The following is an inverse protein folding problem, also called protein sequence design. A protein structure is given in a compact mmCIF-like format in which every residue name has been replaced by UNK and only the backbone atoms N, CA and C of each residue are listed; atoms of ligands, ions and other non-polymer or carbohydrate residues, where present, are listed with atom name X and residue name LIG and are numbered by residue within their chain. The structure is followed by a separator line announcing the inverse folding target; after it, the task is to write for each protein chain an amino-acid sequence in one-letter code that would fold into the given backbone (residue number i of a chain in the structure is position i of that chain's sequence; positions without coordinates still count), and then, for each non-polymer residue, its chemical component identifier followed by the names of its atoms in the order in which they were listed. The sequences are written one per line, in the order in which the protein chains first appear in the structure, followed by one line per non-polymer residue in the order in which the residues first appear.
data_IF_648716519455
#
_entry.id   IF_648716519455
#
_cell.length_a   1.000
_cell.length_b   1.000
_cell.length_c   1.000
_cell.angle_alpha   90.00
_cell.angle_beta   90.00
_cell.angle_gamma   90.00
#
_symmetry.space_group_name_H-M   'P 1'
#
loop_
_entity.id
_entity.type
_entity.pdbx_description
1 polymer ?
#
# COMPACT_ATOMS: atom_id res chain seq x y z
N UNK A 1 -6.42 15.42 18.74
CA UNK A 1 -5.63 14.43 19.25
C UNK A 1 -4.42 14.93 19.34
N UNK A 2 -4.00 15.05 20.49
CA UNK A 2 -2.73 15.08 20.69
C UNK A 2 -1.59 13.78 20.72
N UNK A 3 -0.45 15.04 20.34
CA UNK A 3 0.81 14.29 19.37
C UNK A 3 1.37 12.77 20.22
N UNK A 4 1.14 13.04 21.52
CA UNK A 4 1.25 11.66 22.26
C UNK A 4 0.09 10.63 22.49
N UNK A 5 -1.18 10.83 22.30
CA UNK A 5 -1.52 9.76 22.20
C UNK A 5 -1.99 9.31 21.07
N UNK A 6 -1.61 9.97 19.83
CA UNK A 6 -1.17 10.00 18.37
C UNK A 6 -0.41 9.16 17.89
N UNK A 7 1.06 8.77 19.09
CA UNK A 7 1.97 8.09 18.41
C UNK A 7 2.36 6.44 19.29
N UNK A 8 1.47 6.86 20.82
CA UNK A 8 1.13 5.66 21.54
C UNK A 8 0.23 4.15 20.47
N UNK A 9 -1.03 5.11 19.82
CA UNK A 9 -2.09 4.42 19.26
C UNK A 9 -1.15 3.74 17.70
N UNK A 10 -0.22 4.49 17.18
CA UNK A 10 0.73 3.83 16.19
C UNK A 10 1.32 2.92 16.28
N UNK A 11 2.44 3.08 17.66
CA UNK A 11 3.20 1.90 18.35
C UNK A 11 2.13 0.71 18.55
N UNK A 12 1.09 1.18 19.09
CA UNK A 12 0.48 0.05 19.59
C UNK A 12 -0.31 -1.01 17.95
N UNK A 13 -0.54 -0.42 17.23
CA UNK A 13 -1.16 -0.66 15.91
C UNK A 13 0.63 -1.77 14.81
N UNK A 14 1.37 -0.63 15.18
CA UNK A 14 2.84 -1.34 14.63
C UNK A 14 2.97 -2.94 15.19
N UNK A 15 3.07 -2.84 16.53
CA UNK A 15 3.27 -3.98 17.44
C UNK A 15 1.87 -5.12 16.96
N UNK A 16 0.88 -4.92 16.70
CA UNK A 16 -0.21 -5.94 16.34
C UNK A 16 0.31 -6.09 15.10
N UNK A 17 0.74 -5.58 14.06
CA UNK A 17 1.23 -5.50 12.92
C UNK A 17 1.78 -7.19 12.78
N UNK A 18 2.78 -7.29 13.77
CA UNK A 18 3.44 -8.30 13.73
C UNK A 18 2.97 -9.70 14.14
N UNK A 19 1.63 -9.95 14.60
CA UNK A 19 0.97 -10.72 15.54
C UNK A 19 0.38 -11.24 14.07
N UNK A 20 -0.58 -10.22 13.23
CA UNK A 20 -0.91 -10.75 12.28
C UNK A 20 -0.27 -11.55 10.80
N UNK A 21 1.03 -10.65 10.72
CA UNK A 21 1.52 -11.50 9.77
C UNK A 21 2.38 -12.96 10.48
N UNK A 22 2.85 -13.06 11.59
CA UNK A 22 3.25 -14.19 12.69
C UNK A 22 2.06 -15.57 12.11
N UNK A 23 0.79 -14.96 11.85
CA UNK A 23 -0.04 -16.23 11.56
C UNK A 23 -0.23 -16.29 9.89
N UNK A 24 -0.28 -15.14 9.24
CA UNK A 24 -0.16 -15.17 7.82
C UNK A 24 0.85 -15.97 7.20
N UNK A 25 2.27 -15.73 7.74
CA UNK A 25 3.55 -15.97 6.71
C UNK A 25 3.44 -17.43 6.54
N UNK A 26 2.61 -18.46 7.29
CA UNK A 26 2.95 -20.30 6.80
C UNK A 26 1.84 -20.52 6.30
N UNK A 27 1.30 -19.30 5.76
CA UNK A 27 0.14 -19.31 4.76
C UNK A 27 0.60 -19.04 2.68
N UNK A 28 2.11 -18.05 3.31
CA UNK A 28 2.62 -17.97 2.18
C UNK A 28 3.63 -18.71 1.66
N UNK A 29 3.05 -18.83 0.24
CA UNK A 29 4.10 -19.35 -0.94
C UNK A 29 5.45 -18.33 -1.32
N UNK A 30 6.13 -19.02 -2.21
CA UNK A 30 7.33 -17.72 -2.87
C UNK A 30 6.24 -17.37 -4.12
N UNK A 31 5.13 -17.51 -4.20
CA UNK A 31 4.14 -16.72 -5.41
C UNK A 31 3.86 -15.59 -4.92
N UNK A 32 4.14 -14.54 -6.24
CA UNK A 32 3.40 -13.11 -6.15
C UNK A 32 2.25 -12.39 -5.51
N UNK A 33 2.60 -12.00 -4.94
CA UNK A 33 1.12 -11.02 -3.92
C UNK A 33 1.52 -9.75 -3.55
N UNK A 34 0.21 -9.30 -3.25
CA UNK A 34 0.23 -7.97 -3.09
C UNK A 34 -0.66 -7.55 -1.75
N UNK A 35 0.05 -6.74 -1.04
CA UNK A 35 -0.56 -6.56 0.17
C UNK A 35 -1.50 -5.11 -0.09
N UNK A 36 -2.71 -5.05 0.22
CA UNK A 36 -3.75 -3.67 -0.13
C UNK A 36 -3.37 -3.46 1.50
N UNK A 37 -3.01 -2.66 2.61
CA UNK A 37 -3.05 -2.18 3.51
C UNK A 37 -3.84 -0.98 3.84
N UNK A 38 -4.69 -1.13 4.57
CA UNK A 38 -6.25 -0.21 4.82
C UNK A 38 -5.48 0.62 6.45
N UNK A 39 -5.40 2.15 6.85
CA UNK A 39 -5.23 2.44 8.08
C UNK A 39 -6.00 4.05 7.73
N UNK A 40 -6.20 3.80 8.75
CA UNK A 40 -7.25 5.07 9.70
C UNK A 40 -6.32 6.18 9.65
N UNK A 41 -6.67 7.64 8.98
CA UNK A 41 -6.24 9.01 9.12
C UNK A 41 -5.71 9.10 10.62
N UNK A 42 -6.46 8.37 10.94
CA UNK A 42 -6.42 9.31 12.95
C UNK A 42 -5.01 8.98 13.36
N UNK A 43 -4.33 7.84 13.02
CA UNK A 43 -2.87 7.42 13.37
C UNK A 43 -2.13 8.11 12.33
N UNK A 44 -2.15 8.64 11.41
CA UNK A 44 -1.29 9.11 10.37
C UNK A 44 -0.90 10.91 10.65
N UNK A 45 0.19 11.47 10.19
CA UNK A 45 0.60 12.65 10.31
C UNK A 45 -0.54 13.82 9.17
N UNK A 46 -1.50 14.69 9.42
CA UNK A 46 -2.19 14.93 8.12
C UNK A 46 -1.47 15.84 7.38
N UNK A 47 -0.54 16.71 7.79
CA UNK A 47 0.79 17.27 6.94
C UNK A 47 1.23 16.49 6.34
N UNK A 48 1.90 15.21 6.59
CA UNK A 48 2.51 14.43 5.95
C UNK A 48 1.92 13.23 6.25
N UNK A 49 1.27 12.46 4.98
CA UNK A 49 0.59 11.15 5.08
C UNK A 49 1.19 10.09 4.40
N UNK A 50 2.25 10.58 3.35
CA UNK A 50 3.35 9.81 2.69
C UNK A 50 4.33 9.27 3.95
N UNK A 51 4.86 10.37 4.38
CA UNK A 51 5.53 9.68 5.65
C UNK A 51 5.36 9.16 6.84
N UNK A 52 4.10 9.52 7.19
CA UNK A 52 3.82 8.73 8.08
C UNK A 52 3.26 7.20 8.11
N UNK A 53 2.97 7.00 7.02
CA UNK A 53 2.57 5.40 6.38
C UNK A 53 4.16 4.38 6.50
N UNK A 54 5.32 5.36 6.25
CA UNK A 54 6.35 4.94 6.01
C UNK A 54 6.77 3.37 7.17
N UNK A 55 6.82 4.13 8.49
CA UNK A 55 6.95 3.26 9.21
C UNK A 55 5.90 2.39 9.87
N UNK A 56 5.05 1.91 9.08
CA UNK A 56 4.00 0.90 8.93
C UNK A 56 4.48 0.06 8.15
N UNK A 57 4.88 0.58 6.45
CA UNK A 57 5.20 -0.41 5.65
C UNK A 57 6.60 -1.22 6.12
N UNK A 58 7.53 -0.09 6.36
CA UNK A 58 8.94 -0.47 7.28
C UNK A 58 8.59 -1.75 7.90
N UNK A 59 7.76 -1.72 8.96
CA UNK A 59 7.82 -2.75 9.84
C UNK A 59 7.21 -4.21 9.24
N UNK A 60 5.77 -3.73 8.41
CA UNK A 60 5.60 -5.17 7.57
C UNK A 60 7.15 -5.63 6.56
N UNK A 61 7.61 -4.74 5.93
CA UNK A 61 9.24 -5.28 5.27
C UNK A 61 10.10 -5.79 6.19
N UNK A 62 10.60 -5.47 7.54
CA UNK A 62 11.69 -5.68 8.64
C UNK A 62 10.68 -7.23 8.45
N UNK A 63 9.59 -7.29 9.26
CA UNK A 63 9.40 -8.76 9.56
C UNK A 63 9.37 -9.45 8.47
N UNK A 64 8.95 -9.44 7.62
CA UNK A 64 8.93 -9.86 6.18
C UNK A 64 10.83 -10.55 6.12
N UNK A 65 11.63 -9.74 6.04
CA UNK A 65 12.72 -9.47 5.45
C UNK A 65 13.93 -10.61 6.87
N UNK A 66 13.03 -10.66 7.92
CA UNK A 66 13.84 -11.28 9.49
C UNK A 66 13.37 -12.75 9.53
N UNK A 67 11.75 -12.88 8.66
CA UNK A 67 11.52 -14.34 8.33
C UNK A 67 11.60 -15.37 7.40
N UNK A 68 11.26 -14.37 6.52
CA UNK A 68 10.78 -15.07 4.90
C UNK A 68 11.96 -13.94 4.03
N UNK A 69 13.49 -14.28 4.16
CA UNK A 69 14.51 -13.12 3.71
C UNK A 69 14.12 -13.93 1.89
N UNK A 70 13.69 -14.84 1.83
CA UNK A 70 13.37 -14.99 0.07
C UNK A 70 12.56 -13.65 -0.58
N UNK A 71 11.35 -13.35 0.62
CA UNK A 71 10.16 -12.72 0.06
C UNK A 71 10.97 -11.16 -0.37
N UNK A 72 11.07 -10.91 -1.74
CA UNK A 72 11.38 -9.47 -2.41
C UNK A 72 10.07 -8.70 -2.24
N UNK A 73 9.94 -7.81 -1.07
CA UNK A 73 9.19 -6.23 -0.80
C UNK A 73 9.17 -5.34 -2.13
N UNK A 74 8.39 -4.35 -2.41
CA UNK A 74 8.14 -2.82 -3.22
C UNK A 74 7.22 -2.41 -2.48
N UNK A 75 7.11 -0.91 -2.01
CA UNK A 75 6.27 -0.20 -1.70
C UNK A 75 5.57 0.56 -2.94
N UNK A 76 4.85 0.47 -3.45
CA UNK A 76 4.34 0.47 -5.07
C UNK A 76 3.68 1.44 -4.97
N UNK A 77 3.12 2.12 -4.24
CA UNK A 77 1.23 3.07 -4.18
C UNK A 77 0.87 3.65 -2.45
N UNK A 78 0.65 4.95 -2.37
CA UNK A 78 -0.04 5.53 -1.31
C UNK A 78 -1.19 6.02 -1.74
N UNK A 79 -2.46 6.01 -1.30
CA UNK A 79 -3.38 7.26 -1.76
C UNK A 79 -4.55 7.25 -0.49
N UNK A 80 -4.70 8.69 -0.60
CA UNK A 80 -5.27 9.33 0.94
C UNK A 80 -6.49 9.81 0.41
N UNK A 81 -7.68 9.05 1.42
CA UNK A 81 -8.96 9.57 1.13
C UNK A 81 -9.60 9.93 2.40
N UNK A 82 -10.68 10.13 2.76
CA UNK A 82 -11.16 11.16 3.80
C UNK A 82 -11.61 9.96 4.70
N UNK A 83 -10.58 9.47 5.83
CA UNK A 83 -10.73 8.77 6.61
C UNK A 83 -9.99 7.68 7.03
N UNK A 84 -9.93 7.36 5.84
CA UNK A 84 -8.77 6.07 5.63
C UNK A 84 -7.54 6.38 4.07
N UNK A 85 -6.46 5.40 4.69
CA UNK A 85 -5.51 5.86 3.43
C UNK A 85 -5.10 4.21 3.34
N UNK A 86 -4.82 4.17 2.00
CA UNK A 86 -4.28 2.61 1.68
C UNK A 86 -2.66 2.84 0.80
N UNK A 87 -2.54 1.60 1.30
CA UNK A 87 -1.10 1.65 0.57
C UNK A 87 -0.52 -0.25 0.07
N UNK A 88 -0.01 -0.15 -0.77
CA UNK A 88 0.37 -1.16 -2.16
C UNK A 88 1.90 -1.87 -1.62
N UNK A 89 1.98 -2.77 -1.45
CA UNK A 89 2.74 -3.65 -0.81
C UNK A 89 2.88 -5.08 -1.84
N UNK A 90 3.85 -5.03 -3.12
CA UNK A 90 4.15 -6.13 -3.43
C UNK A 90 5.32 -6.65 -3.20
N UNK A 91 5.19 -7.93 -3.13
CA UNK A 91 5.65 -8.85 -2.58
C UNK A 91 5.95 -10.01 -3.90
N UNK A 92 7.58 -10.26 -4.12
CA UNK A 92 8.47 -11.34 -5.27
C UNK A 92 7.60 -10.84 -6.73
N UNK A 93 7.15 -9.31 -7.02
CA UNK A 93 6.99 -9.35 -8.10
C UNK A 93 8.51 -8.84 -8.86
N UNK A 94 9.40 -10.19 -9.37
CA UNK A 94 11.05 -9.80 -10.22
C UNK A 94 11.10 -8.74 -11.17
N UNK A 95 10.30 -9.06 -12.06
CA UNK A 95 10.08 -8.24 -13.19
C UNK A 95 9.06 -6.98 -13.23
N UNK A 96 9.07 -6.14 -12.46
CA UNK A 96 8.56 -4.87 -12.58
C UNK A 96 9.43 -3.85 -13.59
N UNK A 97 8.52 -3.64 -14.40
CA UNK A 97 9.27 -2.66 -15.36
C UNK A 97 8.11 -1.80 -15.21
N UNK A 98 8.62 0.05 -14.92
CA UNK A 98 7.90 0.62 -14.68
C UNK A 98 7.50 1.60 -15.83
N UNK A 99 8.28 1.37 -16.98
CA UNK A 99 7.84 2.04 -18.13
C UNK A 99 7.14 1.65 -18.54
N UNK A 100 6.29 0.12 -18.70
CA UNK A 100 5.16 -0.83 -19.10
C UNK A 100 3.96 -1.20 -17.86
N UNK A 101 4.53 -0.58 -17.00
CA UNK A 101 3.43 -0.33 -15.30
C UNK A 101 2.41 0.13 -16.06
N UNK A 102 1.92 0.95 -16.94
CA UNK A 102 0.71 1.93 -17.40
C UNK A 102 -0.15 1.06 -18.10
N UNK A 103 0.35 0.00 -18.82
CA UNK A 103 -0.21 -1.30 -19.52
C UNK A 103 -0.46 -2.25 -19.30
N UNK A 104 0.49 -2.78 -17.83
CA UNK A 104 0.26 -4.59 -17.28
C UNK A 104 -0.64 -4.35 -16.44
N UNK A 105 -1.52 -5.55 -16.80
CA UNK A 105 -3.22 -6.39 -16.86
C UNK A 105 -2.32 -7.53 -15.97
N UNK A 106 -1.81 -7.82 -15.54
CA UNK A 106 -1.31 -8.80 -14.45
C UNK A 106 -2.28 -8.60 -13.01
N UNK A 107 -2.83 -9.80 -13.15
CA UNK A 107 -3.77 -10.13 -11.85
C UNK A 107 -3.19 -10.89 -11.01
N UNK A 108 -2.80 -10.03 -9.42
CA UNK A 108 -2.05 -10.25 -9.07
C UNK A 108 -2.92 -10.04 -7.74
N UNK A 109 -2.88 -11.96 -6.67
CA UNK A 109 -3.59 -11.67 -5.72
C UNK A 109 -2.91 -10.87 -4.21
N UNK A 110 -4.67 -10.22 -4.26
CA UNK A 110 -4.39 -9.10 -3.34
C UNK A 110 -4.89 -9.66 -2.01
N UNK A 111 -4.33 -9.31 -1.03
CA UNK A 111 -4.61 -9.65 0.70
C UNK A 111 -4.74 -7.95 1.21
N UNK A 112 -5.71 -8.35 1.84
CA UNK A 112 -6.37 -7.06 2.64
C UNK A 112 -5.76 -6.79 3.78
N UNK A 113 -4.70 -6.11 4.29
CA UNK A 113 -4.17 -5.82 5.71
C UNK A 113 -4.76 -4.38 6.10
N UNK A 114 -6.09 -5.37 6.75
CA UNK A 114 -6.97 -4.04 8.00
C UNK A 114 -6.28 -3.39 8.85
N UNK A 115 -5.74 -2.51 9.47
CA UNK A 115 -5.04 -2.10 10.41
C UNK A 115 -6.40 -1.14 11.05
N UNK A 116 -6.59 -1.53 12.32
CA UNK A 116 -7.31 -0.89 13.67
C UNK A 116 -7.04 -0.83 14.86
N UNK A 117 -7.59 -0.06 15.30
CA UNK A 117 -7.30 0.33 16.81
C UNK A 117 -7.31 -0.78 17.92
N UNK A 118 -8.07 -1.54 17.43
CA UNK A 118 -8.76 -3.29 18.32
C UNK A 118 -7.99 -4.29 17.45
N UNK A 119 -8.50 -4.89 16.48
CA UNK A 119 -7.63 -6.06 16.10
C UNK A 119 -7.34 -5.70 14.81
N UNK A 120 -6.28 -5.99 13.82
CA UNK A 120 -5.38 -6.28 12.37
C UNK A 120 -5.81 -7.45 11.80
N UNK A 121 -6.27 -7.59 10.45
CA UNK A 121 -6.63 -8.71 10.04
C UNK A 121 -6.09 -8.63 8.62
N UNK A 122 -5.50 -9.52 7.81
CA UNK A 122 -5.05 -10.01 6.50
C UNK A 122 -5.62 -11.08 6.17
N UNK A 123 -6.46 -10.59 5.16
CA UNK A 123 -7.58 -11.78 4.26
C UNK A 123 -7.59 -11.58 2.55
N UNK A 124 -7.21 -12.90 2.30
CA UNK A 124 -7.22 -13.08 0.48
C UNK A 124 -8.61 -12.23 -0.24
N UNK A 125 -8.12 -11.59 -0.80
CA UNK A 125 -9.52 -10.84 -1.57
C UNK A 125 -9.76 -10.96 -2.97
N UNK A 126 -10.04 -12.13 -3.42
CA UNK A 126 -9.87 -11.89 -5.09
C UNK A 126 -10.81 -11.08 -5.49
N UNK A 127 -11.66 -10.57 -5.44
CA UNK A 127 -12.86 -9.61 -6.30
C UNK A 127 -11.56 -7.95 -5.89
N UNK A 128 -10.82 -8.12 -5.38
CA UNK A 128 -9.97 -7.24 -5.50
C UNK A 128 -8.64 -6.97 -6.75
N UNK A 129 -8.52 -8.02 -7.23
CA UNK A 129 -7.07 -8.37 -7.64
C UNK A 129 -7.17 -7.66 -9.33
N UNK A 130 -8.54 -7.73 -9.85
CA UNK A 130 -8.72 -6.73 -11.20
C UNK A 130 -8.87 -5.33 -11.03
N UNK A 131 -9.24 -4.83 -9.87
CA UNK A 131 -9.89 -3.69 -9.34
C UNK A 131 -8.34 -2.68 -9.02
N UNK A 132 -7.84 -3.21 -7.86
CA UNK A 132 -6.39 -2.82 -7.54
C UNK A 132 -5.26 -3.01 -8.85
N UNK A 133 -5.21 -3.85 -10.12
CA UNK A 133 -4.52 -3.68 -11.02
C UNK A 133 -4.93 -2.62 -11.59
N UNK A 134 -6.37 -2.41 -11.87
CA UNK A 134 -6.68 -1.27 -13.16
C UNK A 134 -6.52 0.49 -11.93
N UNK A 135 -6.34 0.24 -10.88
CA UNK A 135 -6.19 1.32 -9.98
C UNK A 135 -4.53 2.00 -10.31
N UNK A 136 -3.71 1.01 -9.76
CA UNK A 136 -2.76 1.15 -9.65
C UNK A 136 -1.88 1.10 -11.52
N UNK A 137 -2.55 0.83 -12.44
CA UNK A 137 -2.32 1.09 -14.18
C UNK A 137 -2.58 2.64 -14.05
N UNK A 138 -3.38 2.61 -13.55
CA UNK A 138 -4.25 4.66 -13.77
C UNK A 138 -2.99 5.43 -13.11
N UNK A 139 -2.43 4.98 -11.56
CA UNK A 139 -1.81 5.83 -10.95
C UNK A 139 -0.58 6.19 -11.80
N UNK A 140 0.26 4.89 -12.78
CA UNK A 140 1.04 5.26 -13.23
C UNK A 140 1.40 6.06 -14.52
N UNK A 141 -0.56 5.90 -14.99
CA UNK A 141 -0.43 6.43 -16.32
C UNK A 141 -0.77 8.24 -16.35
N UNK A 142 -0.90 8.84 -14.92
CA UNK A 142 -0.66 9.61 -14.35
C UNK A 142 -0.23 10.47 -13.87
N UNK A 143 0.77 9.81 -13.23
CA UNK A 143 1.82 10.00 -12.38
C UNK A 143 3.72 10.00 -13.51
N UNK A 144 3.24 9.50 -14.69
CA UNK A 144 4.88 9.21 -15.47
C UNK A 144 5.57 8.55 -14.82
N UNK A 145 6.73 9.50 -14.98
CA UNK A 145 7.81 8.96 -14.54
C UNK A 145 8.46 9.16 -12.62
N UNK A 146 7.28 9.56 -11.72
CA UNK A 146 7.30 9.95 -10.90
C UNK A 146 7.93 8.47 -9.76
N UNK A 147 9.09 8.87 -8.96
CA UNK A 147 9.84 7.91 -8.04
C UNK A 147 8.60 6.94 -7.85
N UNK A 148 8.35 5.66 -7.19
CA UNK A 148 7.86 4.77 -6.01
C UNK A 148 8.22 5.39 -4.98
N UNK A 149 7.04 5.42 -3.75
CA UNK A 149 6.07 5.54 -4.28
C UNK A 149 5.25 6.35 -4.88
N UNK A 150 4.44 5.89 -5.83
CA UNK A 150 3.30 6.97 -6.39
C UNK A 150 2.43 6.83 -5.23
N UNK A 151 2.14 8.37 -5.50
CA UNK A 151 1.01 9.07 -4.24
C UNK A 151 0.19 9.74 -4.72
N UNK A 152 -1.34 9.40 -4.24
CA UNK A 152 -2.52 10.46 -4.63
C UNK A 152 -2.68 10.96 -3.26
N UNK A 153 -3.10 12.52 -2.90
CA UNK A 153 -3.60 12.85 -2.28
C UNK A 153 -5.02 13.36 -2.25
N UNK A 154 -6.08 12.78 -2.16
CA UNK A 154 -7.34 13.03 -2.22
C UNK A 154 -8.01 14.04 -1.17
N UNK A 155 -7.14 14.85 -0.10
CA UNK A 155 -7.43 16.46 0.45
C UNK A 155 -7.18 17.17 -0.28
N UNK A 156 -6.20 17.11 -1.11
CA UNK A 156 -6.13 18.21 -2.21
C UNK A 156 -6.72 17.99 -2.98
N UNK A 157 -7.44 20.26 -3.07
CA UNK A 157 -8.10 19.92 -3.99
C UNK A 157 -8.03 20.33 -5.32
N UNK A 158 -6.22 20.71 -5.28
CA UNK A 158 -5.70 20.99 -6.44
C UNK A 158 -4.92 19.98 -6.98
N UNK A 159 -5.08 18.94 -7.03
CA UNK A 159 -4.69 17.36 -7.17
C UNK A 159 -4.40 17.48 -8.56
N UNK A 160 -3.54 17.76 -9.34
CA UNK A 160 -3.25 17.74 -10.71
C UNK A 160 -2.25 16.85 -11.11
N UNK A 161 -2.71 16.07 -12.92
CA UNK A 161 -1.51 15.27 -12.86
C UNK A 161 -0.93 16.17 -13.93
N UNK A 162 0.06 16.39 -13.94
CA UNK A 162 1.00 17.60 -14.88
C UNK A 162 1.32 17.09 -16.16
N UNK A 163 2.03 15.89 -16.12
CA UNK A 163 2.50 14.74 -17.11
C UNK A 163 1.83 13.68 -17.25
N UNK A 164 0.42 13.17 -17.53
CA UNK A 164 0.11 11.48 -17.76
C UNK A 164 0.60 11.18 -19.27
N UNK A 165 1.00 9.88 -19.32
CA UNK A 165 1.53 9.60 -20.17
C UNK A 165 0.77 9.03 -21.77
N UNK A 166 -0.87 8.82 -21.03
CA UNK A 166 -1.81 8.67 -21.94
C UNK A 166 -3.12 9.70 -21.33
N UNK A 167 -3.42 10.68 -22.61
CA UNK A 167 -4.67 11.37 -22.30
C UNK A 167 -5.69 10.48 -21.98
N UNK A 168 -5.98 11.01 -20.69
CA UNK A 168 -7.69 9.97 -20.69
C UNK A 168 -8.63 10.94 -20.89
N UNK A 169 -8.91 10.15 -22.50
CA UNK A 169 -10.04 9.86 -23.12
C UNK A 169 -11.32 9.45 -22.16
N UNK A 170 -12.34 9.47 -21.29
CA UNK A 170 -13.50 8.54 -20.53
C UNK A 170 -14.38 8.04 -21.28
N UNK A 171 -14.70 6.59 -21.12
CA UNK A 171 -16.07 6.08 -21.41
C UNK A 171 -16.70 5.53 -20.22
#
# INVERSE_FOLDING_TARGET
MDDSTQSMIREHIIRQIREVLSQFLPSVGSDTMRILGVTPNSILEPRNYLESIRPIVSEIEEYLQNNRPDIKTRFVAAKIFRGKTYFLLDLNIADYNYETAHDCKMLIPVYVLRLSKRQPTILRKPELDGTVAKVLRNMHNLQDQDPLPLFDNHYDENLQYPNPRRPQFGY
#
